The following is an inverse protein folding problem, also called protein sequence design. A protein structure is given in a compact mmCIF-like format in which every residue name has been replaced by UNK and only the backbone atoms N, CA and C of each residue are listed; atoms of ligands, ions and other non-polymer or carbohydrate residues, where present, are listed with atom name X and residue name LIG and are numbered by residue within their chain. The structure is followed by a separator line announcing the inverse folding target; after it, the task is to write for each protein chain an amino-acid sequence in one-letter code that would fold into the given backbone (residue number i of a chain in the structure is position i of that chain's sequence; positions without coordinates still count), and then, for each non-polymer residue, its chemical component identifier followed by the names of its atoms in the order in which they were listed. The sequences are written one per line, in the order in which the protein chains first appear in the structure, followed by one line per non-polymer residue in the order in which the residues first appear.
data_IF_277628562287
#
_entry.id   IF_277628562287
#
_cell.length_a   1.000
_cell.length_b   1.000
_cell.length_c   1.000
_cell.angle_alpha   90.00
_cell.angle_beta   90.00
_cell.angle_gamma   90.00
#
_symmetry.space_group_name_H-M   'P 1'
#
loop_
_entity.id
_entity.type
_entity.pdbx_description
1 polymer ?
#
# COMPACT_ATOMS: atom_id res chain seq x y z
N UNK A 1 24.41 8.46 9.87
CA UNK A 1 23.12 8.53 10.70
C UNK A 1 22.52 8.08 9.26
N UNK A 2 22.03 6.73 9.67
CA UNK A 2 21.34 5.26 8.83
C UNK A 2 19.49 6.14 8.60
N UNK A 3 19.54 6.24 7.16
CA UNK A 3 18.58 6.98 6.39
C UNK A 3 17.73 5.58 6.05
N UNK A 4 16.29 5.77 5.35
CA UNK A 4 15.86 4.78 4.24
C UNK A 4 16.29 3.86 4.02
N UNK A 5 17.10 4.90 2.62
CA UNK A 5 18.01 4.46 1.75
C UNK A 5 19.15 3.59 1.61
N UNK A 6 19.58 3.08 3.31
CA UNK A 6 20.73 2.65 3.27
C UNK A 6 20.21 1.51 3.54
N UNK A 7 18.79 0.97 3.86
CA UNK A 7 18.56 -0.41 4.36
C UNK A 7 17.96 -1.26 3.21
N UNK A 8 17.97 -2.34 3.10
CA UNK A 8 17.40 -3.03 1.78
C UNK A 8 15.78 -2.79 1.88
N UNK A 9 14.88 -2.33 1.06
CA UNK A 9 13.86 -2.27 0.81
C UNK A 9 12.86 -3.35 1.46
N UNK A 10 12.94 -4.59 1.40
CA UNK A 10 12.28 -5.71 1.63
C UNK A 10 12.54 -6.06 3.46
N UNK A 11 13.47 -5.56 3.79
CA UNK A 11 13.80 -6.30 5.36
C UNK A 11 12.98 -5.23 6.00
N UNK A 12 13.35 -3.47 5.53
CA UNK A 12 12.16 -2.32 5.75
C UNK A 12 10.59 -2.18 6.10
N UNK A 13 10.36 -3.10 4.68
CA UNK A 13 8.82 -3.43 5.00
C UNK A 13 8.22 -4.18 5.46
N UNK A 14 9.16 -5.43 5.84
CA UNK A 14 9.13 -6.72 7.18
C UNK A 14 8.84 -6.11 8.21
N UNK A 15 9.77 -5.54 8.68
CA UNK A 15 9.76 -4.69 10.33
C UNK A 15 9.16 -3.76 10.39
N UNK A 16 8.40 -3.01 9.34
CA UNK A 16 7.56 -2.01 9.46
C UNK A 16 6.43 -2.26 9.37
N UNK A 17 6.43 -3.37 8.94
CA UNK A 17 4.91 -4.37 8.79
C UNK A 17 4.81 -4.56 10.12
N UNK A 18 5.02 -5.17 10.57
CA UNK A 18 5.87 -6.13 12.49
C UNK A 18 5.28 -4.68 13.07
N UNK A 19 5.70 -3.51 12.92
CA UNK A 19 5.76 -2.33 14.43
C UNK A 19 4.24 -1.64 13.47
N UNK A 20 3.66 -1.30 12.30
CA UNK A 20 2.51 -1.13 12.53
C UNK A 20 1.44 -1.87 12.93
N UNK A 21 1.87 -3.31 13.28
CA UNK A 21 0.56 -4.15 13.71
C UNK A 21 0.35 -3.94 15.13
N UNK A 22 2.09 -4.33 15.71
CA UNK A 22 1.96 -4.32 17.32
C UNK A 22 1.70 -2.81 18.13
N UNK A 23 2.20 -1.37 17.48
CA UNK A 23 2.25 -0.41 17.78
C UNK A 23 1.19 0.72 17.24
N UNK A 24 0.06 0.21 16.45
CA UNK A 24 -0.66 1.22 15.83
C UNK A 24 -2.05 0.27 15.79
N UNK A 25 -2.98 0.55 16.74
CA UNK A 25 -4.19 0.37 16.37
C UNK A 25 -5.27 0.53 15.57
N UNK A 26 -4.83 1.81 15.06
CA UNK A 26 -5.75 2.56 14.00
C UNK A 26 -5.42 2.23 12.33
N UNK A 27 -4.48 1.50 11.97
CA UNK A 27 -4.37 0.76 10.87
C UNK A 27 -5.03 -0.91 11.40
N UNK A 28 -6.36 -0.54 11.56
CA UNK A 28 -6.76 -1.84 11.41
C UNK A 28 -7.36 -2.13 10.25
N UNK A 29 -7.05 -3.65 9.58
CA UNK A 29 -7.72 -3.87 8.26
C UNK A 29 -9.09 -4.41 8.62
N UNK A 30 -10.00 -3.25 7.80
CA UNK A 30 -11.68 -3.55 7.42
C UNK A 30 -12.08 -4.69 6.81
N UNK A 31 -13.21 -5.53 7.85
CA UNK A 31 -13.31 -6.30 7.64
C UNK A 31 -13.65 -7.12 5.95
N UNK A 32 -13.91 -6.03 4.97
CA UNK A 32 -13.87 -6.64 3.98
C UNK A 32 -12.32 -7.06 3.53
N UNK A 33 -11.36 -6.47 3.98
CA UNK A 33 -10.18 -6.43 3.59
C UNK A 33 -9.68 -7.94 3.08
N UNK A 34 -10.13 -9.18 3.74
CA UNK A 34 -9.69 -10.40 3.83
C UNK A 34 -10.41 -11.27 2.55
N UNK A 35 -11.41 -10.50 2.14
CA UNK A 35 -12.26 -11.43 0.75
C UNK A 35 -12.04 -10.28 -0.28
N UNK A 36 -11.12 -9.13 -0.51
CA UNK A 36 -10.72 -8.30 -1.55
C UNK A 36 -9.86 -8.67 -1.76
N UNK A 37 -9.91 -8.53 -3.83
CA UNK A 37 -8.04 -8.19 -4.46
C UNK A 37 -7.93 -6.88 -4.62
N UNK A 38 -6.17 -6.82 -4.60
CA UNK A 38 -5.70 -5.48 -4.90
C UNK A 38 -6.04 -4.83 -5.70
N UNK A 39 -6.53 -5.54 -6.82
CA UNK A 39 -6.45 -4.52 -8.16
C UNK A 39 -7.39 -5.47 -9.29
N UNK A 40 -8.12 -4.87 -10.35
CA UNK A 40 -8.92 -5.70 -11.07
C UNK A 40 -7.05 -6.48 -12.23
N UNK A 41 -6.32 -6.49 -12.22
CA UNK A 41 -5.31 -6.81 -12.83
C UNK A 41 -5.04 -8.49 -12.33
N UNK A 42 -5.32 -8.42 -10.43
CA UNK A 42 -4.99 -9.57 -10.01
C UNK A 42 -6.64 -11.01 -9.96
N UNK A 43 -6.00 -11.59 -10.20
CA UNK A 43 -7.38 -13.06 -10.09
C UNK A 43 -8.21 -13.27 -9.09
N UNK A 44 -6.50 -13.72 -7.72
CA UNK A 44 -6.90 -13.99 -6.63
C UNK A 44 -6.44 -13.28 -5.57
N UNK A 45 -6.88 -13.09 -4.39
CA UNK A 45 -6.49 -12.60 -3.00
C UNK A 45 -5.50 -13.05 -2.59
N UNK A 46 -5.05 -11.73 -2.15
CA UNK A 46 -3.10 -11.33 -1.49
C UNK A 46 -3.79 -12.91 -0.29
N UNK A 47 -2.45 -14.01 -0.70
CA UNK A 47 -2.22 -14.80 -0.37
C UNK A 47 -1.77 -14.86 1.57
N UNK A 48 -0.99 -14.12 1.88
CA UNK A 48 -0.91 -13.03 3.10
C UNK A 48 -2.08 -12.40 3.80
N UNK A 49 -2.48 -12.93 4.97
CA UNK A 49 -3.32 -12.62 6.04
C UNK A 49 -3.09 -10.88 6.31
N UNK A 50 -1.65 -10.78 6.86
CA UNK A 50 -1.39 -9.41 6.98
C UNK A 50 -0.99 -8.81 5.97
N UNK A 51 -1.12 -8.73 4.59
CA UNK A 51 -1.25 -8.14 3.52
C UNK A 51 -1.44 -6.39 3.64
N UNK A 52 -2.43 -6.18 4.49
CA UNK A 52 -2.69 -4.72 4.41
C UNK A 52 -1.52 -3.83 4.71
N UNK A 53 -1.04 -4.15 6.17
CA UNK A 53 0.37 -3.88 7.00
C UNK A 53 1.54 -3.53 5.90
N UNK A 54 1.98 -4.90 5.35
CA UNK A 54 2.64 -4.66 4.38
C UNK A 54 2.31 -3.27 3.27
N UNK A 55 0.68 -3.51 2.84
CA UNK A 55 0.76 -2.01 2.01
C UNK A 55 0.93 -1.06 2.38
N UNK A 56 0.65 -0.61 3.62
CA UNK A 56 0.59 0.54 4.57
C UNK A 56 2.23 1.00 4.79
N UNK A 57 3.34 -0.10 5.32
CA UNK A 57 4.33 -0.01 5.15
C UNK A 57 5.28 0.37 4.01
N UNK A 58 4.94 0.34 2.70
CA UNK A 58 5.13 0.11 1.39
C UNK A 58 4.58 1.53 1.30
N UNK A 59 4.11 2.16 1.35
CA UNK A 59 3.03 3.38 1.16
C UNK A 59 3.77 4.63 2.18
N UNK A 60 4.16 3.94 2.69
CA UNK A 60 5.03 4.76 4.05
C UNK A 60 6.26 5.07 3.12
N UNK A 61 6.84 4.05 3.15
CA UNK A 61 8.42 4.42 2.46
C UNK A 61 8.78 4.93 0.99
N UNK A 62 7.17 4.61 0.17
CA UNK A 62 6.89 5.76 -1.17
C UNK A 62 6.76 7.44 -0.66
N UNK A 63 6.04 7.03 0.23
CA UNK A 63 5.29 8.83 1.01
C UNK A 63 6.79 9.29 0.93
N UNK A 64 7.80 8.77 2.05
CA UNK A 64 9.36 9.38 2.33
C UNK A 64 10.09 9.39 1.12
N UNK A 65 10.04 7.84 0.22
CA UNK A 65 11.06 8.51 -1.10
C UNK A 65 10.87 9.15 -2.26
N UNK A 66 9.65 9.17 -2.54
CA UNK A 66 9.00 10.25 -3.46
C UNK A 66 8.36 11.94 -3.33
N UNK A 67 8.49 11.88 -1.72
CA UNK A 67 7.55 13.20 -1.33
C UNK A 67 5.67 12.88 -1.65
N UNK A 68 5.17 13.90 -1.57
CA UNK A 68 3.52 14.20 -1.36
C UNK A 68 3.15 13.61 -2.72
N UNK A 69 2.50 12.12 -2.54
CA UNK A 69 1.94 11.22 -3.30
C UNK A 69 0.41 11.35 -2.90
N UNK A 70 -0.16 11.61 -3.81
CA UNK A 70 -1.98 11.12 -4.34
C UNK A 70 -2.24 10.03 -4.57
N UNK A 71 -3.59 9.83 -4.13
CA UNK A 71 -4.17 8.21 -4.09
C UNK A 71 -3.66 7.77 -5.99
N UNK A 72 -3.92 8.69 -6.81
CA UNK A 72 -4.02 7.96 -8.07
C UNK A 72 -2.51 7.74 -8.81
N UNK A 73 -1.82 8.89 -7.85
CA UNK A 73 -0.38 8.20 -8.24
C UNK A 73 0.19 6.89 -7.80
N UNK A 74 -0.42 6.44 -6.09
CA UNK A 74 -0.26 5.06 -5.86
C UNK A 74 -0.57 3.96 -6.37
N UNK A 75 -1.80 4.29 -6.95
CA UNK A 75 -2.66 3.55 -7.72
C UNK A 75 -2.18 3.05 -9.02
N UNK A 76 -1.43 3.81 -9.46
CA UNK A 76 0.00 3.48 -11.01
C UNK A 76 0.92 3.11 -10.23
N UNK A 77 1.38 3.54 -9.38
CA UNK A 77 2.86 2.65 -8.83
C UNK A 77 2.21 1.16 -8.54
N UNK A 78 1.30 0.80 -7.76
CA UNK A 78 0.71 -0.60 -7.24
C UNK A 78 0.04 -1.11 -8.76
N UNK A 79 0.27 -0.70 -9.49
CA UNK A 79 -0.81 -1.09 -11.05
C UNK A 79 -0.28 -2.36 -11.42
N UNK A 80 -0.40 -3.22 -12.19
CA UNK A 80 -0.12 -4.44 -13.03
C UNK A 80 -0.13 -4.22 -14.37
N UNK A 81 -0.05 -5.61 -15.15
CA UNK A 81 -0.09 -6.37 -16.28
C UNK A 81 -1.65 -6.92 -16.19
N UNK A 82 -2.74 -6.23 -16.46
CA UNK A 82 -4.05 -7.42 -16.63
C UNK A 82 -3.89 -8.37 -18.06
N UNK A 83 -4.10 -9.70 -17.61
CA UNK A 83 -4.33 -10.93 -18.70
C UNK A 83 -5.57 -10.55 -19.90
N UNK A 84 -5.36 -9.98 -20.84
CA UNK A 84 -6.47 -10.22 -21.69
C UNK A 84 -6.86 -11.81 -22.16
N UNK A 85 -8.22 -12.32 -22.04
CA UNK A 85 -8.22 -13.46 -23.08
C UNK A 85 -7.65 -13.65 -24.01
N UNK A 86 -8.37 -13.01 -25.42
CA UNK A 86 -8.17 -13.11 -26.78
C UNK A 86 -7.37 -11.84 -26.90
N UNK A 87 -7.40 -10.91 -26.33
CA UNK A 87 -6.80 -9.27 -26.17
C UNK A 87 -4.68 -9.17 -25.70
N UNK A 88 -4.44 -8.50 -26.18
CA UNK A 88 -3.06 -8.57 -25.22
C UNK A 88 -3.40 -7.97 -24.34
N UNK A 89 -2.16 -8.33 -23.15
CA UNK A 89 -2.29 -7.57 -22.05
C UNK A 89 -1.98 -6.09 -22.12
N UNK A 90 -2.92 -5.17 -21.26
CA UNK A 90 -2.53 -4.05 -20.91
C UNK A 90 -2.20 -3.28 -19.54
N UNK A 91 -1.46 -2.81 -19.08
CA UNK A 91 -1.38 -2.08 -18.16
C UNK A 91 -2.96 -1.76 -16.96
N UNK A 92 -3.06 -1.92 -15.73
CA UNK A 92 -4.39 -1.38 -15.09
C UNK A 92 -3.84 -1.06 -13.98
N UNK A 93 -4.11 0.14 -13.37
CA UNK A 93 -3.91 0.61 -12.01
C UNK A 93 -4.58 -0.15 -11.18
N UNK A 94 -3.96 -0.25 -9.65
CA UNK A 94 -4.73 -0.87 -8.64
C UNK A 94 -6.25 -0.05 -8.24
N UNK A 95 -6.55 -0.65 -7.61
CA UNK A 95 -7.89 -0.23 -6.42
C UNK A 95 -7.47 0.65 -5.44
N UNK A 96 -8.18 1.99 -5.96
CA UNK A 96 -8.39 3.30 -4.93
C UNK A 96 -8.45 2.89 -3.49
N UNK A 97 -9.43 2.28 -3.49
CA UNK A 97 -10.09 2.08 -2.10
C UNK A 97 -9.15 1.61 -0.95
N UNK A 98 -8.54 0.57 -1.06
CA UNK A 98 -7.73 0.46 -0.08
C UNK A 98 -6.42 1.20 0.41
N UNK A 99 -5.83 1.81 -0.93
CA UNK A 99 -4.59 2.65 -0.78
C UNK A 99 -5.43 4.07 0.11
N UNK A 100 -6.58 4.93 -0.44
CA UNK A 100 -7.45 5.54 0.53
C UNK A 100 -7.31 5.36 1.89
N UNK A 101 -8.35 4.20 2.30
CA UNK A 101 -8.39 3.55 3.32
C UNK A 101 -7.30 3.38 4.32
N UNK A 102 -6.08 3.36 3.83
CA UNK A 102 -4.69 2.87 4.50
C UNK A 102 -4.02 4.24 5.15
N UNK A 103 -4.09 5.44 3.96
CA UNK A 103 -4.16 7.07 3.85
C UNK A 103 -5.11 7.09 5.05
N UNK A 104 -6.14 7.38 4.85
CA UNK A 104 -6.60 7.62 6.19
C UNK A 104 -6.34 7.39 7.52
N UNK A 105 -5.99 6.22 7.58
CA UNK A 105 -5.78 5.36 8.75
C UNK A 105 -4.05 5.68 9.56
N UNK A 106 -3.29 6.23 8.56
CA UNK A 106 -2.12 6.57 8.81
C UNK A 106 -2.03 8.00 8.75
N UNK A 107 -2.94 8.61 8.44
CA UNK A 107 -3.34 10.14 9.00
C UNK A 107 -3.75 10.42 10.18
N UNK A 108 -4.97 8.91 11.14
CA UNK A 108 -5.69 9.73 11.89
C UNK A 108 -4.08 9.31 12.84
N UNK A 109 -3.55 8.26 12.71
CA UNK A 109 -2.42 7.67 13.65
C UNK A 109 -0.76 8.87 13.94
N UNK A 110 -0.93 9.92 12.85
CA UNK A 110 -0.52 10.93 12.96
C UNK A 110 1.11 10.44 12.35
N UNK A 111 1.08 9.37 11.26
CA UNK A 111 1.97 8.91 10.77
C UNK A 111 2.64 9.97 9.13
N UNK A 112 1.12 10.27 8.65
CA UNK A 112 1.12 10.77 7.46
C UNK A 112 -0.03 12.54 7.69
N UNK A 113 0.42 13.41 7.07
CA UNK A 113 -0.53 14.81 7.13
C UNK A 113 -0.80 14.91 5.65
N UNK A 114 -1.99 15.83 5.24
CA UNK A 114 -2.06 16.15 4.23
C UNK A 114 -1.45 17.46 4.16
N UNK A 115 -0.79 17.60 2.66
CA UNK A 115 0.08 18.59 2.42
C UNK A 115 -1.09 19.30 1.30
N UNK A 116 -1.70 21.03 1.54
CA UNK A 116 -2.14 21.82 0.89
C UNK A 116 -1.45 21.89 -0.12
N UNK A 117 -2.24 22.59 -1.49
CA UNK A 117 -1.65 22.84 -2.35
C UNK A 117 -0.81 23.80 -2.91
#
# INVERSE_FOLDING_TARGET
MVTVYDVPADVLIKRLAEELKENFPEVTPPPWAMFVKTGCFKERIPENPDWWYIRAASILRKLYGKGPLGVSRLATEYGGRKRGRRRPPHFRKAGRNHIRKILQQLEKSGLVHKVDK
#
